data_IF_820251794542
#
_entry.id   IF_820251794542
#
_cell.length_a   1.000
_cell.length_b   1.000
_cell.length_c   1.000
_cell.angle_alpha   90.00
_cell.angle_beta   90.00
_cell.angle_gamma   90.00
#
_symmetry.space_group_name_H-M   'P 1'
#
loop_
_entity.id
_entity.type
_entity.pdbx_description
1 polymer ?
#
# COMPACT_ATOMS: atom_id res chain seq x y z
N UNK A 1 -5.41 -21.07 -8.13
CA UNK A 1 -5.76 -19.49 -8.11
C UNK A 1 -6.83 -19.09 -7.76
N UNK A 2 -8.25 -20.15 -7.42
CA UNK A 2 -8.88 -19.93 -6.87
C UNK A 2 -9.32 -19.75 -5.10
N UNK A 3 -8.37 -20.46 -4.34
CA UNK A 3 -8.13 -20.80 -3.11
C UNK A 3 -7.45 -19.65 -2.43
N UNK A 4 -6.60 -18.76 -2.44
CA UNK A 4 -5.96 -17.49 -2.55
C UNK A 4 -7.19 -16.16 -2.68
N UNK A 5 -7.83 -16.59 -3.03
CA UNK A 5 -9.34 -15.06 -3.68
C UNK A 5 -10.51 -15.68 -2.06
N UNK A 6 -10.88 -16.79 -2.10
CA UNK A 6 -11.39 -17.49 -0.82
C UNK A 6 -10.86 -17.25 0.32
N UNK A 7 -9.56 -17.45 0.62
CA UNK A 7 -8.91 -17.15 1.94
C UNK A 7 -8.81 -15.55 1.97
N UNK A 8 -8.22 -14.55 1.05
CA UNK A 8 -8.57 -13.25 0.79
C UNK A 8 -9.98 -12.73 1.67
N UNK A 9 -10.84 -13.16 0.52
CA UNK A 9 -12.27 -12.88 1.06
C UNK A 9 -12.84 -13.39 2.58
N UNK A 10 -12.43 -14.36 3.04
CA UNK A 10 -12.81 -15.07 4.38
C UNK A 10 -12.10 -13.95 5.00
N UNK A 11 -10.82 -13.27 4.95
CA UNK A 11 -10.03 -12.41 5.48
C UNK A 11 -10.64 -11.38 5.92
N UNK A 12 -10.85 -10.82 4.77
CA UNK A 12 -11.97 -9.76 4.49
C UNK A 12 -13.47 -9.64 5.13
N UNK A 13 -13.80 -10.79 5.35
CA UNK A 13 -14.91 -10.70 6.00
C UNK A 13 -15.29 -11.21 7.54
N UNK A 14 -13.75 -10.98 7.80
CA UNK A 14 -13.54 -10.97 9.82
C UNK A 14 -12.91 -9.44 10.27
N UNK A 15 -11.88 -9.17 9.41
CA UNK A 15 -11.41 -8.24 9.32
C UNK A 15 -11.90 -6.52 9.36
N UNK A 16 -13.18 -6.64 8.66
CA UNK A 16 -14.30 -5.73 8.45
C UNK A 16 -15.00 -5.32 9.21
N UNK A 17 -15.61 -6.53 10.18
CA UNK A 17 -16.22 -5.96 11.10
C UNK A 17 -15.45 -5.48 12.58
N UNK A 18 -14.52 -6.28 12.63
CA UNK A 18 -13.40 -5.98 13.29
C UNK A 18 -13.01 -4.72 13.46
N UNK A 19 -12.83 -3.60 11.79
CA UNK A 19 -12.14 -2.74 11.82
C UNK A 19 -13.55 -1.57 12.23
N UNK A 20 -14.29 -1.68 12.06
CA UNK A 20 -15.58 -1.06 12.23
C UNK A 20 -15.96 -0.90 13.73
N UNK A 21 -15.72 -2.29 14.14
CA UNK A 21 -15.68 -2.38 16.08
C UNK A 21 -14.84 -1.51 16.63
N UNK A 22 -13.50 -1.50 15.96
CA UNK A 22 -11.99 -0.87 16.96
C UNK A 22 -12.10 0.61 16.36
N UNK A 23 -12.58 1.02 15.07
CA UNK A 23 -12.35 1.92 14.43
C UNK A 23 -11.06 2.45 14.07
N UNK A 24 -10.25 3.64 14.63
CA UNK A 24 -8.50 4.18 14.19
C UNK A 24 -7.78 3.05 14.62
N UNK A 25 -7.80 2.46 16.10
CA UNK A 25 -7.43 1.63 16.40
C UNK A 25 -7.18 0.56 15.93
N UNK A 26 -8.07 -0.07 15.09
CA UNK A 26 -8.28 -1.28 13.95
C UNK A 26 -7.97 -0.77 12.65
N UNK A 27 -7.71 0.30 12.71
CA UNK A 27 -7.52 0.44 11.13
C UNK A 27 -5.32 0.80 10.94
N UNK A 28 -5.24 1.40 12.25
CA UNK A 28 -3.74 1.15 12.58
C UNK A 28 -3.15 -0.11 12.91
N UNK A 29 -3.99 -1.33 13.21
CA UNK A 29 -3.20 -2.72 13.38
C UNK A 29 -3.57 -3.31 12.09
N UNK A 30 -4.15 -3.35 11.11
CA UNK A 30 -4.00 -3.66 9.75
C UNK A 30 -3.28 -2.93 9.00
N UNK A 31 -3.14 -1.51 9.06
CA UNK A 31 -1.98 -1.07 8.46
C UNK A 31 -0.52 -1.51 8.47
N UNK A 32 -0.32 -1.69 10.34
CA UNK A 32 0.65 -2.60 10.91
C UNK A 32 1.38 -3.80 10.00
N UNK A 33 0.05 -4.60 10.22
CA UNK A 33 -0.12 -6.03 9.69
C UNK A 33 -0.06 -6.10 8.26
N UNK A 34 -0.73 -5.45 7.66
CA UNK A 34 -0.49 -5.58 5.91
C UNK A 34 1.20 -5.02 5.53
N UNK A 35 1.73 -3.75 6.30
CA UNK A 35 3.06 -3.09 6.00
C UNK A 35 4.49 -4.18 6.70
N UNK A 36 3.75 -5.19 7.42
CA UNK A 36 4.94 -6.21 7.83
C UNK A 36 5.10 -7.29 7.55
N UNK A 37 3.87 -8.38 7.33
CA UNK A 37 4.12 -9.49 7.27
C UNK A 37 3.23 -9.85 5.99
N UNK A 38 2.04 -9.38 6.30
CA UNK A 38 0.92 -9.52 5.25
C UNK A 38 0.72 -8.77 3.92
N UNK A 39 0.90 -9.35 3.11
CA UNK A 39 0.49 -8.24 1.74
C UNK A 39 -1.05 -8.81 1.24
N UNK A 40 -2.08 -7.45 2.08
CA UNK A 40 -3.36 -7.94 1.72
C UNK A 40 -3.43 -6.30 1.59
N UNK A 41 -3.31 -6.97 -0.27
CA UNK A 41 -3.63 -5.39 -1.10
C UNK A 41 -4.92 -5.10 -1.20
N UNK A 42 -4.56 -3.98 -1.22
CA UNK A 42 -5.63 -2.77 -0.69
C UNK A 42 -6.70 -2.94 0.39
N UNK A 43 -6.39 -3.71 1.23
CA UNK A 43 -7.63 -3.65 2.25
C UNK A 43 -7.74 -3.03 3.11
N UNK A 44 -6.12 -1.99 3.34
CA UNK A 44 -5.99 -0.71 4.17
C UNK A 44 -6.84 0.24 3.31
N UNK A 45 -6.46 0.83 2.29
CA UNK A 45 -6.94 1.47 1.26
C UNK A 45 -8.71 1.53 0.93
N UNK A 46 -9.47 0.02 1.47
CA UNK A 46 -10.83 0.26 1.39
C UNK A 46 -11.37 0.55 2.96
N UNK A 47 -10.88 0.17 3.50
CA UNK A 47 -11.27 0.75 4.93
C UNK A 47 -11.17 1.67 5.19
N UNK A 48 -10.04 2.94 4.92
CA UNK A 48 -10.29 4.29 5.31
C UNK A 48 -11.39 4.74 4.42
N UNK A 49 -11.49 4.76 3.36
CA UNK A 49 -12.11 5.09 2.41
C UNK A 49 -14.14 4.78 3.22
N UNK A 50 -13.85 3.12 3.11
CA UNK A 50 -15.76 3.04 3.88
C UNK A 50 -15.51 3.35 5.39
N UNK A 51 -14.55 3.70 6.00
CA UNK A 51 -14.86 4.30 7.62
C UNK A 51 -15.09 5.75 7.02
N UNK A 52 -14.38 6.55 6.53
CA UNK A 52 -14.29 7.95 6.12
C UNK A 52 -15.72 8.50 5.73
N UNK A 53 -16.42 7.27 4.69
CA UNK A 53 -17.85 7.55 4.69
C UNK A 53 -18.48 7.63 5.03
N UNK A 54 -18.49 6.62 6.46
CA UNK A 54 -19.43 6.51 6.91
C UNK A 54 -19.22 7.55 8.36
N UNK A 55 -18.47 7.96 8.66
CA UNK A 55 -17.56 8.80 10.04
C UNK A 55 -16.80 9.81 9.32
N UNK A 56 -17.48 10.94 8.14
CA UNK A 56 -16.89 11.97 7.68
C UNK A 56 -15.83 13.03 8.78
N UNK A 57 -16.00 13.22 9.64
CA UNK A 57 -15.61 13.68 10.58
C UNK A 57 -14.72 13.16 11.45
N UNK A 58 -14.34 12.17 11.20
CA UNK A 58 -13.15 11.39 11.75
C UNK A 58 -12.11 10.81 10.84
N UNK A 59 -11.96 11.44 9.15
CA UNK A 59 -11.19 11.47 8.13
C UNK A 59 -9.97 11.96 8.86
N UNK A 60 -9.19 12.49 9.64
CA UNK A 60 -8.07 12.87 9.92
C UNK A 60 -7.18 11.91 10.65
N UNK A 61 -8.47 11.60 12.09
CA UNK A 61 -7.67 10.58 12.74
C UNK A 61 -7.77 9.29 12.05
N UNK A 62 -8.75 8.71 11.11
CA UNK A 62 -8.26 7.66 10.09
C UNK A 62 -7.09 7.30 9.10
N UNK A 63 -6.71 8.23 8.74
CA UNK A 63 -6.07 8.67 8.30
C UNK A 63 -4.53 8.75 9.20
N UNK A 64 -4.36 9.44 10.13
CA UNK A 64 -3.06 9.43 11.03
C UNK A 64 -3.10 7.79 11.78
N UNK A 65 -4.00 7.38 11.71
CA UNK A 65 -4.17 5.94 12.48
C UNK A 65 -3.23 5.17 11.41
N UNK A 66 -3.96 5.03 10.47
CA UNK A 66 -3.52 4.22 9.19
C UNK A 66 -1.71 4.39 8.83
N UNK A 67 -1.52 6.09 8.79
CA UNK A 67 -0.31 5.94 8.86
C UNK A 67 1.17 5.70 9.82
N UNK A 68 0.56 6.10 10.64
CA UNK A 68 1.33 5.30 12.40
C UNK A 68 1.68 3.82 12.35
N UNK A 69 0.52 3.19 12.20
CA UNK A 69 0.50 1.56 11.79
C UNK A 69 1.28 1.20 10.51
N UNK A 70 1.24 1.56 9.61
CA UNK A 70 1.96 1.25 8.50
C UNK A 70 3.42 1.79 8.62
N UNK A 71 3.61 3.13 8.85
CA UNK A 71 5.45 3.35 9.66
C UNK A 71 5.62 2.57 10.12
N UNK A 72 5.42 1.68 11.38
CA UNK A 72 5.47 1.02 12.97
C UNK A 72 5.45 -0.01 11.70
N UNK A 73 4.80 -0.65 11.08
CA UNK A 73 5.32 -2.13 10.38
C UNK A 73 6.14 -2.04 9.12
N UNK A 74 6.23 -1.25 8.37
CA UNK A 74 7.83 -0.57 7.86
C UNK A 74 8.52 -0.79 8.35
N UNK A 75 8.93 -0.31 9.62
CA UNK A 75 9.89 -0.23 10.73
C UNK A 75 10.37 -1.39 10.83
N UNK A 76 9.36 -2.31 11.26
CA UNK A 76 9.54 -3.88 11.48
C UNK A 76 10.09 -4.64 10.23
N UNK A 77 9.81 -4.17 9.38
CA UNK A 77 10.47 -5.51 8.27
C UNK A 77 11.98 -4.51 7.53
N UNK A 78 11.81 -3.07 8.11
CA UNK A 78 12.70 -2.41 7.55
C UNK A 78 14.28 -2.84 8.71
N UNK A 79 13.43 -3.15 10.17
CA UNK A 79 15.07 -3.69 11.25
C UNK A 79 14.93 -5.00 10.49
N UNK A 80 14.67 -5.97 10.30
CA UNK A 80 14.40 -7.30 9.85
C UNK A 80 15.37 -7.25 8.71
N UNK A 81 15.40 -6.65 8.01
CA UNK A 81 16.34 -6.38 7.03
C UNK A 81 17.65 -5.74 7.03
N UNK A 82 17.62 -5.14 8.08
CA UNK A 82 18.72 -4.11 8.02
C UNK A 82 19.46 -5.56 9.21
N UNK A 83 18.91 -6.14 9.83
CA UNK A 83 19.93 -6.59 10.77
C UNK A 83 20.02 -8.27 10.26
N UNK A 84 19.38 -8.70 9.16
CA UNK A 84 19.06 -10.19 8.75
C UNK A 84 20.08 -9.77 7.29
N UNK A 85 20.75 -8.79 6.78
CA UNK A 85 22.02 -8.67 6.18
C UNK A 85 20.96 -8.98 4.49
N UNK A 86 22.20 -9.15 3.52
CA UNK A 86 21.94 -9.61 1.81
C UNK A 86 21.31 -10.65 1.86
N UNK A 87 22.04 -11.79 2.90
CA UNK A 87 21.35 -13.58 2.76
C UNK A 87 19.76 -13.48 2.88
N UNK A 88 19.26 -12.74 3.12
CA UNK A 88 18.03 -12.36 3.45
C UNK A 88 16.97 -12.15 2.00
N UNK A 89 17.51 -11.14 1.49
CA UNK A 89 17.21 -10.78 -0.13
C UNK A 89 17.26 -11.54 -1.15
N UNK A 90 18.97 -11.76 -1.38
CA UNK A 90 19.12 -12.81 -1.89
C UNK A 90 18.50 -14.61 -1.89
N UNK A 91 17.74 -14.40 -1.44
CA UNK A 91 16.47 -15.77 -1.20
C UNK A 91 15.73 -15.74 -2.23
N UNK A 92 15.34 -14.00 -1.91
CA UNK A 92 13.67 -13.57 -2.41
C UNK A 92 14.02 -12.64 -3.86
N UNK A 93 14.85 -12.42 -4.23
CA UNK A 93 15.59 -10.92 -5.49
C UNK A 93 16.83 -11.71 -6.03
N UNK A 94 16.80 -11.06 -7.13
CA UNK A 94 17.96 -11.70 -7.98
C UNK A 94 19.32 -10.29 -7.74
N UNK A 95 20.24 -10.85 -7.83
CA UNK A 95 21.78 -10.19 -7.72
C UNK A 95 21.40 -8.41 -7.89
N UNK A 96 21.05 -8.85 -9.64
CA UNK A 96 20.36 -7.44 -10.71
C UNK A 96 19.60 -6.42 -9.85
N UNK A 97 18.28 -7.25 -9.46
CA UNK A 97 17.75 -5.75 -8.60
C UNK A 97 17.95 -5.37 -7.33
N UNK A 98 18.81 -6.53 -6.52
CA UNK A 98 19.42 -5.56 -5.36
C UNK A 98 20.09 -4.88 -6.30
N UNK A 99 20.91 -4.78 -7.07
CA UNK A 99 22.08 -3.81 -7.26
C UNK A 99 21.45 -2.36 -7.72
N UNK A 100 20.84 -2.65 -8.84
CA UNK A 100 19.37 -1.65 -9.02
C UNK A 100 18.99 -1.02 -8.12
N UNK A 101 18.11 -1.40 -7.16
CA UNK A 101 17.60 -0.93 -5.86
C UNK A 101 18.76 0.17 -5.02
N UNK A 102 20.28 -0.88 -4.63
CA UNK A 102 20.78 -0.13 -3.91
C UNK A 102 21.59 1.21 -4.86
N UNK A 103 21.84 1.10 -6.56
CA UNK A 103 22.06 2.54 -6.78
C UNK A 103 20.96 3.60 -7.05
N UNK A 104 19.72 2.96 -6.87
CA UNK A 104 19.03 3.80 -6.72
C UNK A 104 18.61 4.86 -5.53
N UNK A 105 19.10 4.04 -4.04
CA UNK A 105 19.28 4.95 -2.35
C UNK A 105 20.81 5.66 -2.39
N UNK A 106 21.60 4.92 -3.59
CA UNK A 106 23.02 6.26 -3.52
C UNK A 106 22.89 7.31 -4.57
N UNK A 107 21.58 7.41 -5.67
CA UNK A 107 21.46 8.25 -6.44
C UNK A 107 20.73 9.23 -5.60
N UNK A 108 19.18 8.92 -5.37
CA UNK A 108 18.22 9.75 -4.64
C UNK A 108 17.95 9.56 -3.13
N UNK A 109 18.80 9.29 -2.57
CA UNK A 109 19.12 8.65 -0.87
C UNK A 109 17.54 8.54 -0.80
N UNK A 110 17.20 9.28 0.70
CA UNK A 110 15.72 9.34 0.76
C UNK A 110 14.53 9.63 0.14
N UNK A 111 14.75 9.86 -0.85
CA UNK A 111 13.70 10.34 -2.10
C UNK A 111 13.08 8.80 -2.67
N UNK A 112 14.60 7.63 -2.76
CA UNK A 112 14.24 6.39 -3.07
C UNK A 112 13.25 5.76 -1.85
N UNK A 113 12.60 6.77 -0.56
CA UNK A 113 11.50 5.63 0.01
C UNK A 113 10.39 6.41 0.40
N UNK A 114 10.30 8.12 0.19
CA UNK A 114 9.40 8.52 0.51
C UNK A 114 8.59 8.41 -1.15
N UNK A 115 8.60 8.41 -2.27
CA UNK A 115 8.53 8.15 -3.53
C UNK A 115 7.46 6.77 -4.43
N UNK A 116 8.03 5.84 -3.38
CA UNK A 116 7.34 4.57 -3.53
C UNK A 116 6.43 4.26 -2.13
N UNK A 117 6.85 5.31 -1.12
CA UNK A 117 5.45 5.03 -0.14
C UNK A 117 4.26 5.98 -0.57
N UNK A 118 4.61 6.69 -1.58
CA UNK A 118 3.34 7.84 -1.93
C UNK A 118 2.52 7.18 -3.23
N UNK A 119 3.42 5.86 -3.52
CA UNK A 119 2.67 5.59 -4.79
C UNK A 119 1.18 4.22 -4.48
N UNK A 120 0.21 4.60 -5.16
CA UNK A 120 -0.53 3.24 -4.89
C UNK A 120 -0.03 1.85 -5.63
N UNK A 121 -0.96 1.08 -5.25
CA UNK A 121 -0.58 -0.72 -5.23
C UNK A 121 -0.68 -0.24 -7.13
N UNK A 122 -0.07 -1.50 -7.86
CA UNK A 122 0.18 -2.69 -7.54
C UNK A 122 2.15 -1.92 -7.55
N UNK A 123 2.11 -1.30 -6.81
CA UNK A 123 4.11 -0.60 -6.28
C UNK A 123 4.64 -1.31 -4.97
N UNK A 124 6.05 -2.33 -6.00
CA UNK A 124 6.77 -3.06 -5.47
C UNK A 124 6.94 -2.49 -3.85
N UNK A 125 6.37 -1.63 -2.92
CA UNK A 125 6.78 -1.16 -2.33
C UNK A 125 7.53 -1.61 -1.15
N UNK A 126 7.19 -2.95 -0.65
CA UNK A 126 8.22 -3.76 0.70
C UNK A 126 9.03 -3.81 -0.01
N UNK A 127 9.77 -3.76 -1.11
CA UNK A 127 11.44 -4.05 -1.94
C UNK A 127 11.93 -3.15 -1.43
N UNK A 128 11.30 -1.63 -1.43
CA UNK A 128 12.08 -0.82 -1.08
C UNK A 128 12.53 -0.12 0.53
N UNK A 129 11.48 -1.07 0.79
CA UNK A 129 11.60 -1.21 2.39
C UNK A 129 12.64 -1.63 2.95
N UNK A 130 13.05 -3.15 2.44
CA UNK A 130 13.74 -3.90 3.00
C UNK A 130 15.16 -3.60 2.02
N UNK A 131 14.88 -2.98 0.64
CA UNK A 131 16.83 -2.26 0.52
C UNK A 131 16.80 -1.03 1.04
N UNK A 132 15.79 -0.44 1.58
CA UNK A 132 16.55 0.56 2.90
C UNK A 132 17.15 0.16 3.75
N UNK A 133 16.60 -0.98 4.49
CA UNK A 133 17.33 -1.12 5.26
C UNK A 133 18.44 -2.23 5.30
N UNK A 134 18.85 -2.75 4.25
CA UNK A 134 20.49 -3.01 3.44
C UNK A 134 20.82 -2.19 3.68
N UNK A 135 20.74 -1.16 2.50
CA UNK A 135 21.55 0.30 2.22
C UNK A 135 22.04 1.11 3.48
N UNK A 136 21.24 0.34 4.63
CA UNK A 136 21.91 0.89 6.04
C UNK A 136 21.41 2.36 6.22
N UNK A 137 20.31 2.81 5.53
CA UNK A 137 19.38 4.10 5.57
C UNK A 137 19.46 4.55 7.31
N UNK A 138 19.71 5.20 7.62
CA UNK A 138 19.48 5.81 9.10
C UNK A 138 17.75 5.50 9.61
N UNK A 139 17.87 4.71 10.86
CA UNK A 139 16.17 4.58 11.23
C UNK A 139 15.22 6.30 11.42
N UNK A 140 15.77 6.99 11.68
CA UNK A 140 15.41 8.05 12.14
C UNK A 140 14.93 8.70 10.75
N UNK A 141 15.36 8.72 9.86
CA UNK A 141 15.11 9.49 8.65
C UNK A 141 14.42 8.44 7.39
N UNK A 142 14.67 6.98 7.48
CA UNK A 142 14.15 6.21 7.39
C UNK A 142 12.37 6.07 7.71
N UNK A 143 12.12 6.48 8.77
CA UNK A 143 11.05 6.54 9.83
C UNK A 143 10.68 7.69 9.23
N UNK A 144 11.20 8.81 9.28
CA UNK A 144 10.23 10.01 8.65
C UNK A 144 9.92 9.89 7.30
N UNK A 145 10.87 9.21 6.51
CA UNK A 145 10.35 9.04 5.00
C UNK A 145 9.32 8.45 5.03
N UNK A 146 9.04 7.21 5.51
CA UNK A 146 7.71 6.58 5.35
C UNK A 146 6.55 7.54 6.22
N UNK A 147 6.99 8.24 7.26
CA UNK A 147 5.79 8.91 7.49
C UNK A 147 5.29 9.57 6.27
N UNK A 148 5.90 10.52 5.69
CA UNK A 148 5.74 11.59 5.14
C UNK A 148 4.86 10.93 3.81
N UNK A 149 5.41 10.16 3.00
CA UNK A 149 5.13 9.60 1.70
C UNK A 149 3.75 8.68 1.96
N UNK A 150 3.51 8.07 3.59
CA UNK A 150 2.25 7.49 3.96
C UNK A 150 1.04 8.78 3.97
N UNK A 151 2.05 9.29 5.25
CA UNK A 151 0.83 10.54 5.27
C UNK A 151 0.24 11.22 4.30
N UNK A 152 0.77 11.27 2.97
CA UNK A 152 0.37 11.84 1.89
C UNK A 152 -0.30 10.90 1.32
N UNK A 153 -0.04 9.73 1.18
CA UNK A 153 -1.40 8.94 0.74
C UNK A 153 -2.53 8.64 1.00
N UNK A 154 -2.41 8.15 2.81
CA UNK A 154 -3.52 8.08 3.29
C UNK A 154 -4.00 9.26 3.79
N UNK A 155 -3.81 10.39 3.86
CA UNK A 155 -3.81 11.72 3.88
C UNK A 155 -5.35 12.19 2.89
N UNK A 156 -4.71 11.31 1.73
CA UNK A 156 -5.18 12.22 0.33
C UNK A 156 -6.21 11.65 0.49
N UNK A 157 -5.90 10.09 0.32
CA UNK A 157 -7.68 9.39 0.34
C UNK A 157 -8.17 9.40 1.20
N UNK A 158 -7.97 10.01 2.90
CA UNK A 158 -9.07 10.30 3.46
C UNK A 158 -9.53 11.51 3.29
N UNK A 159 -8.83 12.48 2.47
CA UNK A 159 -9.42 13.57 2.45
C UNK A 159 -10.88 13.52 0.74
N UNK A 160 -9.87 12.79 0.51
CA UNK A 160 -11.00 12.28 -1.17
C UNK A 160 -12.29 11.57 -0.65
N UNK A 161 -12.37 10.94 0.10
CA UNK A 161 -13.41 9.86 0.63
C UNK A 161 -14.37 10.80 1.83
N UNK A 162 -13.25 11.80 1.85
CA UNK A 162 -14.17 13.25 2.70
C UNK A 162 -15.14 13.81 2.00
N UNK A 163 -14.43 14.80 1.22
CA UNK A 163 -15.00 15.16 0.69
C UNK A 163 -16.34 14.95 -0.73
N UNK A 164 -15.77 13.48 -1.42
CA UNK A 164 -16.44 12.91 -2.71
C UNK A 164 -17.08 11.67 -1.99
N UNK A 165 -16.58 11.35 -1.15
CA UNK A 165 -17.03 9.75 -0.84
C UNK A 165 -18.40 9.04 -1.42
N UNK A 166 -19.75 10.42 -0.22
CA UNK A 166 -20.98 10.17 -0.17
C UNK A 166 -21.67 10.47 -1.76
N UNK A 167 -20.99 11.10 -2.96
CA UNK A 167 -21.68 11.82 -3.64
C UNK A 167 -20.84 10.76 -4.74
N UNK A 168 -19.69 10.22 -4.67
CA UNK A 168 -19.27 8.71 -5.77
C UNK A 168 -20.22 7.43 -5.43
N UNK A 169 -20.37 7.41 -3.89
CA UNK A 169 -21.11 6.00 -3.48
C UNK A 169 -22.68 6.36 -4.24
N UNK A 170 -23.25 7.96 -4.08
CA UNK A 170 -24.46 7.70 -4.56
C UNK A 170 -24.54 7.13 -6.29
N UNK A 171 -23.35 8.22 -6.73
CA UNK A 171 -23.11 7.99 -8.56
C UNK A 171 -23.10 6.64 -8.94
N UNK A 172 -22.08 5.39 -8.06
CA UNK A 172 -22.17 4.63 -8.15
C UNK A 172 -22.99 3.38 -8.18
N UNK A 173 -23.88 4.10 -7.54
CA UNK A 173 -25.17 2.64 -7.23
C UNK A 173 -26.67 3.52 -8.41
N UNK A 174 -26.28 4.81 -8.65
CA UNK A 174 -27.38 5.27 -9.46
C UNK A 174 -26.86 4.35 -10.95
N UNK A 175 -25.85 4.34 -11.36
CA UNK A 175 -25.60 4.56 -12.09
C UNK A 175 -24.58 2.80 -12.56
N UNK A 176 -24.99 1.71 -11.66
CA UNK A 176 -24.04 0.82 -11.52
C UNK A 176 -23.37 0.25 -12.95
N UNK A 177 -24.75 -0.16 -13.17
CA UNK A 177 -24.19 -0.87 -15.55
C UNK A 177 -23.08 0.43 -15.98
N UNK A 178 -22.72 1.53 -16.30
CA UNK A 178 -22.27 2.80 -16.87
C UNK A 178 -20.76 2.35 -15.59
N UNK A 179 -20.88 2.21 -14.17
CA UNK A 179 -19.67 2.41 -13.39
C UNK A 179 -19.27 0.95 -13.45
N UNK A 180 -19.48 -0.61 -13.97
CA UNK A 180 -19.42 -1.44 -14.29
C UNK A 180 -18.30 -1.53 -15.41
N UNK A 181 -18.69 -1.00 -16.64
CA UNK A 181 -18.53 -0.91 -18.00
C UNK A 181 -16.75 -0.09 -18.07
N UNK A 182 -16.98 0.92 -17.52
CA UNK A 182 -15.89 1.75 -16.92
C UNK A 182 -14.88 1.26 -15.88
N UNK A 183 -15.34 0.44 -15.49
CA UNK A 183 -13.91 -0.55 -14.85
C UNK A 183 -13.80 -1.41 -15.54
N UNK A 184 -14.23 -2.11 -16.48
CA UNK A 184 -14.31 -3.29 -17.02
C UNK A 184 -13.44 -2.88 -18.75
N UNK A 185 -13.93 -1.21 -18.90
CA UNK A 185 -12.46 -0.82 -19.74
C UNK A 185 -11.22 -0.13 -19.43
N UNK A 186 -11.30 0.24 -18.28
CA UNK A 186 -10.22 0.20 -17.81
C UNK A 186 -9.04 -0.97 -17.16
N UNK A 187 -9.49 -2.23 -17.03
CA UNK A 187 -9.30 -3.30 -16.81
C UNK A 187 -8.44 -3.75 -18.03
N UNK A 188 -9.25 -3.90 -19.29
CA UNK A 188 -8.90 -4.15 -20.69
C UNK A 188 -7.78 -3.33 -20.77
N UNK A 189 -7.70 -1.89 -20.68
CA UNK A 189 -6.96 -1.33 -21.91
C UNK A 189 -5.17 -1.72 -20.42
N UNK A 190 -5.37 -1.88 -19.10
CA UNK A 190 -4.61 -1.86 -18.23
C UNK A 190 -4.10 -3.71 -18.90
N UNK A 191 -4.68 -4.42 -19.38
CA UNK A 191 -4.43 -5.77 -19.58
C UNK A 191 -3.36 -5.65 -20.87
N UNK A 192 -3.99 -4.30 -22.08
CA UNK A 192 -3.60 -4.38 -23.32
C UNK A 192 -1.99 -3.63 -22.93
N UNK A 193 -1.84 -2.64 -22.13
CA UNK A 193 -0.63 -1.98 -21.95
C UNK A 193 0.61 -3.32 -21.29
N UNK A 194 -0.48 -4.31 -20.66
CA UNK A 194 0.72 -5.01 -20.13
C UNK A 194 1.76 -5.88 -20.71
N UNK A 195 0.23 -6.35 -21.51
CA UNK A 195 0.38 -7.77 -23.11
C UNK A 195 1.50 -7.19 -23.96
N UNK A 196 1.26 -5.35 -24.56
CA UNK A 196 2.37 -4.60 -25.21
C UNK A 196 3.31 -4.35 -24.61
N UNK A 197 3.72 -3.93 -23.58
CA UNK A 197 4.76 -3.38 -22.92
C UNK A 197 5.74 -5.18 -22.43
N UNK A 198 5.14 -5.97 -22.59
CA UNK A 198 6.05 -7.72 -22.32
C UNK A 198 6.31 -7.88 -23.71
N UNK A 199 5.62 -7.54 -24.98
CA UNK A 199 6.35 -7.74 -26.11
C UNK A 199 7.64 -7.20 -26.70
N UNK A 200 7.70 -5.82 -26.12
CA UNK A 200 8.68 -4.97 -26.41
C UNK A 200 9.85 -5.62 -25.52
N UNK A 201 9.68 -6.09 -24.20
CA UNK A 201 11.03 -6.70 -24.05
C UNK A 201 11.45 -7.98 -24.43
N UNK A 202 11.12 -8.60 -25.75
CA UNK A 202 11.40 -9.32 -26.18
C UNK A 202 11.65 -9.59 -27.34
N UNK A 203 11.54 -8.30 -28.06
CA UNK A 203 12.39 -8.19 -29.35
C UNK A 203 13.12 -7.14 -28.90
#
# INVERSE_FOLDING_TARGET
MHYASELLQQAVAWILPLAERLGAPGLALIAFLDSSFLSLPQVGDALIVALTIQHPERWMLYSAATTLGSTAGCFVLYTIARKGGEAFLRRRFSEAQIERGLGLFRRHGLLAVIVPAMLPPPTPFKIFVLLAGLAGVRPVAFTLGIAIGRGFRFGGEGWLAYKYGAQATQYINDNLATASVVVAGIVLLLGVILILSRRRQQA
#
